data_IF_786743227064
#
_entry.id   IF_786743227064
#
_cell.length_a   1.000
_cell.length_b   1.000
_cell.length_c   1.000
_cell.angle_alpha   90.00
_cell.angle_beta   90.00
_cell.angle_gamma   90.00
#
_symmetry.space_group_name_H-M   'P 1'
#
loop_
_entity.id
_entity.type
_entity.pdbx_description
1 polymer ?
#
# COMPACT_ATOMS: atom_id res chain seq x y z
N UNK A 1 -35.77 3.07 -36.05
CA UNK A 1 -36.71 3.29 -37.14
C UNK A 1 -37.82 2.75 -36.80
N UNK A 2 -38.24 1.87 -36.53
CA UNK A 2 -39.13 1.10 -36.46
C UNK A 2 -40.11 1.78 -35.03
N UNK A 3 -40.21 2.45 -33.88
CA UNK A 3 -40.70 3.26 -33.14
C UNK A 3 -40.99 4.18 -33.66
N UNK A 4 -40.35 4.59 -33.95
CA UNK A 4 -40.64 6.17 -34.91
C UNK A 4 -41.51 6.19 -35.77
N UNK A 5 -41.33 5.16 -37.03
CA UNK A 5 -42.75 4.77 -37.83
C UNK A 5 -43.99 4.22 -37.42
N UNK A 6 -44.26 3.76 -36.01
CA UNK A 6 -45.14 3.32 -35.69
C UNK A 6 -45.86 4.63 -34.72
N UNK A 7 -44.66 5.33 -33.84
CA UNK A 7 -45.49 6.70 -33.60
C UNK A 7 -45.92 7.59 -34.50
N UNK A 8 -45.44 7.46 -35.63
CA UNK A 8 -46.17 8.17 -36.87
C UNK A 8 -47.21 8.27 -37.79
N UNK A 9 -47.29 6.92 -37.75
CA UNK A 9 -48.79 6.18 -37.78
C UNK A 9 -49.99 6.06 -37.45
N UNK A 10 -49.31 6.08 -35.67
CA UNK A 10 -50.58 6.80 -34.27
C UNK A 10 -50.95 8.07 -34.37
N UNK A 11 -50.23 9.02 -34.82
CA UNK A 11 -50.28 10.41 -34.76
C UNK A 11 -51.23 10.49 -36.03
N UNK A 12 -51.29 9.64 -37.31
CA UNK A 12 -52.19 9.75 -38.44
C UNK A 12 -53.22 9.19 -38.08
N UNK A 13 -53.46 8.14 -37.29
CA UNK A 13 -54.95 7.78 -36.71
C UNK A 13 -55.52 8.71 -36.25
N UNK A 14 -55.20 8.88 -35.54
CA UNK A 14 -55.49 10.16 -34.11
C UNK A 14 -56.09 11.74 -35.31
N UNK A 15 -55.22 11.80 -36.04
CA UNK A 15 -55.45 12.79 -36.95
C UNK A 15 -56.83 12.65 -37.68
N UNK A 16 -57.09 11.35 -38.19
CA UNK A 16 -57.96 10.94 -38.90
C UNK A 16 -59.53 10.72 -38.18
N UNK A 17 -58.68 10.13 -36.41
CA UNK A 17 -60.51 10.13 -35.41
C UNK A 17 -60.63 11.65 -35.64
N UNK A 18 -60.25 12.48 -35.19
CA UNK A 18 -60.64 13.57 -35.44
C UNK A 18 -60.77 14.62 -36.26
N UNK A 19 -60.94 14.42 -37.26
CA UNK A 19 -61.24 14.94 -38.71
C UNK A 19 -63.04 14.00 -38.94
N UNK A 20 -62.79 13.03 -39.00
CA UNK A 20 -64.37 12.19 -38.71
C UNK A 20 -65.38 12.31 -37.28
N UNK A 21 -64.55 12.88 -36.11
CA UNK A 21 -65.41 13.57 -34.94
C UNK A 21 -66.04 14.94 -35.37
N UNK A 22 -65.11 15.74 -36.07
CA UNK A 22 -65.25 17.19 -36.26
C UNK A 22 -66.68 17.57 -37.12
N UNK A 23 -66.30 16.30 -38.32
CA UNK A 23 -67.49 16.41 -39.52
C UNK A 23 -68.58 15.56 -39.15
N UNK A 24 -68.76 14.59 -38.33
CA UNK A 24 -69.79 14.04 -37.66
C UNK A 24 -70.61 14.83 -36.61
N UNK A 25 -70.04 16.08 -35.72
CA UNK A 25 -70.41 17.16 -35.45
C UNK A 25 -71.03 18.29 -35.76
N UNK A 26 -70.24 18.42 -37.30
CA UNK A 26 -71.09 19.08 -38.22
C UNK A 26 -72.38 18.95 -38.95
N UNK A 27 -72.44 18.04 -39.33
CA UNK A 27 -73.27 16.84 -39.50
C UNK A 27 -74.61 17.09 -38.69
N UNK A 28 -74.53 16.40 -37.32
CA UNK A 28 -75.58 16.69 -36.41
C UNK A 28 -76.01 18.13 -36.38
N UNK A 29 -75.06 19.45 -36.59
CA UNK A 29 -75.43 20.99 -36.40
C UNK A 29 -76.00 21.37 -37.22
N UNK A 30 -76.17 20.17 -38.70
CA UNK A 30 -77.14 21.08 -39.82
C UNK A 30 -78.02 20.63 -39.55
N UNK A 31 -78.37 18.99 -39.16
CA UNK A 31 -79.77 18.29 -38.61
C UNK A 31 -80.65 19.12 -37.95
N UNK A 32 -79.73 19.70 -36.74
CA UNK A 32 -80.18 20.24 -35.91
C UNK A 32 -80.80 21.75 -36.73
N UNK A 33 -80.08 22.33 -37.27
CA UNK A 33 -80.78 23.74 -37.77
C UNK A 33 -81.56 23.47 -38.84
N UNK A 34 -81.72 22.47 -39.29
CA UNK A 34 -82.74 21.87 -40.69
C UNK A 34 -84.09 21.54 -39.21
N UNK A 35 -83.92 20.72 -38.70
CA UNK A 35 -84.93 20.61 -37.72
C UNK A 35 -85.83 21.49 -37.09
N UNK A 36 -85.15 22.86 -36.98
CA UNK A 36 -85.30 24.10 -36.05
C UNK A 36 -85.45 25.14 -37.28
N UNK A 37 -85.54 25.48 -38.76
CA UNK A 37 -86.07 25.63 -39.75
C UNK A 37 -87.35 25.07 -39.81
N UNK A 38 -87.65 23.49 -39.58
CA UNK A 38 -89.15 22.94 -40.30
C UNK A 38 -90.12 23.87 -39.04
N UNK A 39 -89.43 23.66 -37.52
CA UNK A 39 -90.28 24.01 -36.60
C UNK A 39 -90.78 25.63 -36.59
N UNK A 40 -89.99 26.26 -36.99
CA UNK A 40 -90.27 27.64 -37.19
C UNK A 40 -91.68 27.68 -38.42
N UNK A 41 -91.43 26.87 -39.51
CA UNK A 41 -92.22 26.75 -40.59
C UNK A 41 -94.15 26.35 -40.32
N UNK A 42 -93.52 25.41 -39.25
CA UNK A 42 -95.01 24.62 -38.62
C UNK A 42 -95.56 25.44 -37.75
N UNK A 43 -94.56 26.88 -36.95
CA UNK A 43 -95.15 27.58 -36.27
C UNK A 43 -95.94 28.84 -36.79
N UNK A 44 -95.29 29.17 -37.94
CA UNK A 44 -96.19 30.07 -38.78
C UNK A 44 -97.30 29.38 -39.29
N UNK A 45 -97.17 28.38 -40.00
CA UNK A 45 -98.17 27.97 -40.34
C UNK A 45 -99.65 27.74 -39.34
N UNK A 46 -99.33 27.54 -37.79
CA UNK A 46 -99.87 27.44 -37.13
C UNK A 46 -100.73 28.88 -36.83
N UNK A 47 -99.89 29.79 -36.73
CA UNK A 47 -100.36 31.26 -36.32
C UNK A 47 -101.03 31.70 -37.95
N UNK A 48 -100.72 31.19 -39.13
CA UNK A 48 -101.78 31.70 -40.24
C UNK A 48 -102.94 30.85 -40.53
N UNK A 49 -103.11 29.91 -39.29
CA UNK A 49 -103.88 28.75 -39.33
C UNK A 49 -105.14 29.52 -38.22
N UNK A 50 -104.56 29.89 -37.37
CA UNK A 50 -105.28 30.69 -35.89
C UNK A 50 -106.17 32.06 -36.76
N UNK A 51 -105.33 32.91 -37.28
CA UNK A 51 -105.20 34.02 -38.31
C UNK A 51 -106.63 33.79 -38.86
N UNK A 52 -106.52 33.13 -39.90
CA UNK A 52 -108.07 32.50 -40.65
C UNK A 52 -108.93 32.10 -39.41
N UNK A 53 -108.67 30.98 -38.85
CA UNK A 53 -109.98 31.28 -37.79
C UNK A 53 -110.23 32.01 -36.88
N UNK A 54 -109.32 33.37 -36.73
CA UNK A 54 -109.75 34.24 -36.01
C UNK A 54 -110.90 35.66 -37.00
N UNK A 55 -110.43 35.74 -38.20
CA UNK A 55 -111.45 36.20 -39.58
C UNK A 55 -112.53 35.22 -39.70
N UNK A 56 -112.86 34.17 -39.76
CA UNK A 56 -113.61 33.20 -40.02
C UNK A 56 -114.82 33.74 -38.93
N UNK A 57 -114.46 34.64 -37.74
CA UNK A 57 -115.65 34.79 -36.72
C UNK A 57 -116.21 36.27 -36.84
N UNK A 58 -117.43 36.39 -38.10
CA UNK A 58 -117.21 37.62 -37.54
C UNK A 58 -118.53 38.00 -36.19
N UNK A 59 -118.29 39.26 -35.37
CA UNK A 59 -118.98 40.04 -34.59
C UNK A 59 -120.25 39.53 -34.33
N UNK A 60 -120.36 38.73 -33.35
CA UNK A 60 -121.95 39.13 -33.20
C UNK A 60 -121.85 39.06 -31.79
N UNK A 61 -121.64 39.94 -30.91
CA UNK A 61 -122.49 39.93 -29.61
C UNK A 61 -123.85 40.98 -29.63
N UNK A 62 -124.89 40.90 -29.35
CA UNK A 62 -125.74 41.61 -28.62
C UNK A 62 -126.27 40.49 -27.65
N UNK A 63 -125.86 40.87 -26.54
CA UNK A 63 -126.71 40.92 -25.72
C UNK A 63 -128.08 40.77 -25.02
N UNK A 64 -128.59 39.63 -24.33
CA UNK A 64 -129.95 39.25 -23.58
C UNK A 64 -131.37 39.43 -24.44
N UNK A 65 -131.64 38.27 -25.02
CA UNK A 65 -132.82 37.50 -24.75
C UNK A 65 -132.95 36.32 -24.43
N UNK A 66 -133.07 35.74 -23.25
CA UNK A 66 -133.55 34.28 -23.22
C UNK A 66 -133.52 33.51 -21.71
N UNK A 67 -133.76 34.61 -20.65
CA UNK A 67 -133.78 33.37 -19.57
C UNK A 67 -135.39 32.26 -19.72
N UNK A 68 -134.74 31.27 -20.77
CA UNK A 68 -135.40 29.97 -20.67
C UNK A 68 -134.64 28.93 -20.02
N UNK A 69 -135.26 28.14 -19.21
CA UNK A 69 -134.97 26.94 -18.76
C UNK A 69 -134.52 26.10 -19.88
N UNK A 70 -133.40 25.74 -20.75
CA UNK A 70 -132.98 25.28 -21.89
C UNK A 70 -133.08 23.73 -21.07
N UNK A 71 -134.10 23.17 -21.52
CA UNK A 71 -134.57 21.58 -21.83
C UNK A 71 -133.96 21.40 -22.81
N UNK A 72 -132.58 21.09 -23.34
CA UNK A 72 -132.47 20.47 -24.18
C UNK A 72 -133.14 19.12 -24.65
N UNK A 73 -132.71 19.04 -26.13
CA UNK A 73 -133.66 17.59 -26.16
C UNK A 73 -133.21 16.44 -25.59
N UNK A 74 -133.79 15.52 -24.97
CA UNK A 74 -132.97 14.34 -24.70
C UNK A 74 -131.75 13.63 -25.50
N UNK A 75 -131.39 14.10 -26.93
CA UNK A 75 -130.76 13.84 -27.35
C UNK A 75 -129.59 14.58 -27.39
N UNK A 76 -129.86 16.10 -27.41
CA UNK A 76 -128.66 16.80 -26.95
C UNK A 76 -127.76 16.55 -26.05
N UNK A 77 -128.66 16.03 -24.48
CA UNK A 77 -127.89 15.65 -23.30
C UNK A 77 -127.19 14.61 -23.37
N UNK A 78 -127.70 13.68 -24.27
CA UNK A 78 -127.59 12.09 -24.53
C UNK A 78 -125.57 12.68 -25.35
N UNK A 79 -125.52 13.28 -26.56
CA UNK A 79 -124.31 14.15 -26.81
C UNK A 79 -123.24 14.61 -26.28
N UNK A 80 -123.82 15.90 -24.94
CA UNK A 80 -123.22 16.37 -24.12
C UNK A 80 -122.41 14.83 -23.02
N UNK A 81 -122.97 14.15 -22.55
CA UNK A 81 -122.55 13.37 -22.22
C UNK A 81 -121.48 12.09 -23.10
N UNK A 82 -121.59 11.92 -24.46
CA UNK A 82 -121.05 11.12 -25.15
C UNK A 82 -119.49 11.95 -25.41
N UNK A 83 -119.71 13.14 -25.27
CA UNK A 83 -118.40 14.46 -25.30
C UNK A 83 -117.43 14.48 -24.00
N UNK A 84 -118.41 14.63 -22.74
CA UNK A 84 -117.43 14.44 -21.78
C UNK A 84 -116.80 12.58 -21.31
N UNK A 85 -117.63 11.95 -21.98
CA UNK A 85 -116.99 10.62 -21.80
C UNK A 85 -116.01 10.37 -22.84
N UNK A 86 -116.00 10.99 -24.22
CA UNK A 86 -114.64 10.67 -24.93
C UNK A 86 -113.57 12.33 -24.48
N UNK A 87 -114.05 12.96 -23.82
CA UNK A 87 -113.10 14.14 -23.23
C UNK A 87 -112.53 13.45 -22.52
N UNK A 88 -113.19 12.89 -21.15
CA UNK A 88 -112.00 12.34 -19.81
C UNK A 88 -111.25 11.10 -20.29
N UNK A 89 -111.50 10.43 -21.98
CA UNK A 89 -110.93 9.02 -22.21
C UNK A 89 -109.53 9.56 -22.67
N UNK A 90 -109.87 10.69 -23.79
CA UNK A 90 -108.76 11.45 -23.95
C UNK A 90 -107.62 12.00 -23.02
N UNK A 91 -108.39 12.64 -22.21
CA UNK A 91 -107.29 12.84 -21.21
C UNK A 91 -106.42 12.42 -20.19
N UNK A 92 -107.72 11.30 -19.91
CA UNK A 92 -106.53 10.01 -19.63
C UNK A 92 -105.37 9.29 -20.35
N UNK A 93 -105.87 9.26 -21.70
CA UNK A 93 -104.79 8.86 -22.72
C UNK A 93 -103.47 9.39 -22.77
N UNK A 94 -104.31 10.59 -23.11
CA UNK A 94 -103.20 11.81 -22.74
C UNK A 94 -102.18 11.65 -21.35
N UNK A 95 -102.54 11.75 -20.29
CA UNK A 95 -101.89 11.50 -19.04
C UNK A 95 -100.88 10.76 -19.51
N UNK A 96 -101.31 9.51 -19.82
CA UNK A 96 -100.71 8.09 -19.76
C UNK A 96 -99.68 7.84 -20.64
N UNK A 97 -99.72 9.16 -21.95
CA UNK A 97 -98.84 9.41 -22.64
C UNK A 97 -97.60 10.11 -22.58
N UNK A 98 -98.00 11.34 -21.37
CA UNK A 98 -97.43 11.69 -20.61
C UNK A 98 -96.18 11.69 -19.62
N UNK A 99 -97.16 10.05 -19.13
CA UNK A 99 -96.26 9.16 -18.39
C UNK A 99 -95.46 8.52 -18.63
N UNK A 100 -95.85 8.04 -20.03
CA UNK A 100 -94.58 7.16 -20.51
C UNK A 100 -92.86 8.18 -21.23
N UNK A 101 -93.85 9.13 -21.85
CA UNK A 101 -92.30 9.88 -22.09
C UNK A 101 -91.89 10.49 -20.88
N UNK A 102 -92.46 10.47 -19.71
CA UNK A 102 -91.38 10.91 -18.81
C UNK A 102 -90.71 9.33 -18.23
N UNK A 103 -91.15 8.17 -18.46
CA UNK A 103 -90.69 7.00 -18.03
C UNK A 103 -89.50 6.90 -18.99
N UNK A 104 -89.89 7.05 -20.41
CA UNK A 104 -88.66 6.77 -21.08
C UNK A 104 -87.59 8.20 -21.30
N UNK A 105 -87.89 8.93 -20.57
CA UNK A 105 -87.02 10.23 -20.55
C UNK A 105 -85.86 9.47 -19.04
N UNK A 106 -86.33 9.06 -17.98
CA UNK A 106 -85.66 8.46 -16.60
C UNK A 106 -85.06 6.99 -17.63
N UNK A 107 -85.53 6.61 -18.34
CA UNK A 107 -84.86 5.01 -18.39
C UNK A 107 -83.60 5.73 -19.20
N UNK A 108 -83.71 6.59 -20.13
CA UNK A 108 -82.28 7.04 -21.05
C UNK A 108 -81.55 7.95 -20.12
N UNK A 109 -82.09 8.35 -19.03
CA UNK A 109 -80.80 9.09 -18.05
C UNK A 109 -80.36 7.86 -17.34
N UNK A 110 -80.68 6.82 -16.99
CA UNK A 110 -80.60 5.58 -16.20
C UNK A 110 -79.61 4.73 -17.09
N UNK A 111 -79.74 5.04 -18.73
CA UNK A 111 -78.43 3.81 -19.51
C UNK A 111 -77.30 4.92 -19.56
N UNK A 112 -77.83 6.41 -19.49
CA UNK A 112 -76.60 7.38 -19.53
C UNK A 112 -75.85 7.07 -18.56
N UNK A 113 -76.12 6.95 -17.56
CA UNK A 113 -75.27 7.08 -16.28
C UNK A 113 -74.55 5.16 -16.43
N UNK A 114 -75.12 4.75 -16.43
CA UNK A 114 -74.72 3.01 -16.87
C UNK A 114 -73.27 2.95 -17.56
N UNK A 115 -73.99 3.83 -18.59
CA UNK A 115 -73.13 3.95 -20.07
C UNK A 115 -71.59 5.11 -19.53
N UNK A 116 -71.94 5.63 -18.62
CA UNK A 116 -70.79 6.34 -17.64
C UNK A 116 -69.73 6.10 -17.52
N UNK A 117 -70.54 5.00 -16.50
CA UNK A 117 -69.92 4.19 -15.12
C UNK A 117 -69.32 2.85 -16.11
N UNK A 118 -69.62 2.37 -16.89
CA UNK A 118 -69.05 1.61 -18.09
C UNK A 118 -68.23 1.56 -18.22
N UNK A 119 -68.00 3.03 -19.33
CA UNK A 119 -66.69 3.81 -19.65
C UNK A 119 -65.63 4.39 -18.62
N UNK A 120 -65.67 4.73 -17.40
CA UNK A 120 -64.80 5.03 -16.34
C UNK A 120 -64.28 3.52 -15.92
N UNK A 121 -65.40 2.47 -15.22
CA UNK A 121 -64.84 1.54 -14.95
C UNK A 121 -64.04 0.68 -15.74
N UNK A 122 -64.19 0.88 -17.39
CA UNK A 122 -63.41 0.24 -18.36
C UNK A 122 -61.75 0.68 -18.37
N UNK A 123 -62.06 2.65 -18.24
CA UNK A 123 -60.89 2.87 -17.87
C UNK A 123 -59.52 2.43 -17.12
N UNK A 124 -60.37 2.91 -15.57
CA UNK A 124 -59.80 2.38 -14.05
C UNK A 124 -58.68 1.16 -14.28
N UNK A 125 -59.77 -0.35 -14.55
CA UNK A 125 -59.47 -1.34 -15.47
C UNK A 125 -58.47 -1.54 -16.25
N UNK A 126 -58.21 -0.49 -17.11
CA UNK A 126 -57.01 -0.49 -18.08
C UNK A 126 -55.86 -0.20 -17.49
N UNK A 127 -55.92 0.83 -16.45
CA UNK A 127 -54.92 2.14 -15.71
C UNK A 127 -54.65 0.63 -14.70
N UNK A 128 -55.50 -0.24 -13.89
CA UNK A 128 -54.82 -0.71 -12.98
C UNK A 128 -53.89 -2.01 -13.44
N UNK A 129 -54.66 -2.35 -14.87
CA UNK A 129 -53.81 -3.69 -15.22
C UNK A 129 -52.40 -3.09 -15.94
N UNK A 130 -51.69 -2.26 -16.20
CA UNK A 130 -50.61 -1.11 -16.37
C UNK A 130 -49.72 -0.98 -15.36
N UNK A 131 -50.68 -0.34 -14.48
CA UNK A 131 -49.84 -0.68 -12.97
C UNK A 131 -49.38 -1.98 -12.64
N UNK A 132 -49.96 -3.18 -12.70
CA UNK A 132 -49.45 -4.24 -12.29
C UNK A 132 -48.59 -5.27 -13.07
N UNK A 133 -48.72 -4.56 -14.46
CA UNK A 133 -47.76 -5.41 -15.05
C UNK A 133 -45.90 -3.97 -15.04
N UNK A 134 -46.41 -2.99 -14.89
CA UNK A 134 -45.54 -2.53 -13.85
C UNK A 134 -44.37 -2.68 -12.77
N UNK A 135 -45.47 -2.91 -12.37
CA UNK A 135 -45.00 -3.35 -10.63
C UNK A 135 -44.07 -4.89 -10.81
N UNK A 136 -44.83 -5.64 -12.28
CA UNK A 136 -44.08 -7.24 -12.14
C UNK A 136 -42.75 -6.97 -12.87
N UNK A 137 -42.24 -5.99 -14.11
CA UNK A 137 -41.49 -5.70 -14.44
C UNK A 137 -40.80 -5.09 -13.50
N UNK A 138 -40.91 -4.53 -12.70
CA UNK A 138 -40.16 -3.69 -11.15
C UNK A 138 -39.60 -4.99 -10.26
N UNK A 139 -40.27 -5.91 -10.01
CA UNK A 139 -39.93 -6.97 -9.25
C UNK A 139 -38.88 -8.17 -10.15
N UNK A 140 -39.36 -8.17 -11.22
CA UNK A 140 -38.33 -8.62 -11.84
C UNK A 140 -36.56 -8.38 -12.08
N UNK A 141 -37.14 -6.93 -12.14
CA UNK A 141 -36.00 -6.45 -12.64
C UNK A 141 -35.13 -6.37 -11.19
N UNK A 142 -35.70 -6.08 -9.94
CA UNK A 142 -35.45 -6.48 -8.62
C UNK A 142 -34.59 -7.97 -8.05
N UNK A 143 -35.09 -9.16 -8.89
CA UNK A 143 -34.85 -10.30 -8.46
C UNK A 143 -33.58 -10.30 -8.99
N UNK A 144 -33.33 -9.70 -10.44
CA UNK A 144 -32.42 -10.30 -11.01
C UNK A 144 -31.01 -9.22 -10.78
N UNK A 145 -31.54 -8.32 -9.71
CA UNK A 145 -30.57 -7.49 -8.83
C UNK A 145 -30.04 -8.10 -7.82
N UNK A 146 -30.89 -8.38 -7.56
CA UNK A 146 -30.20 -9.61 -6.19
C UNK A 146 -29.41 -10.87 -6.31
N UNK A 147 -30.11 -11.63 -7.14
CA UNK A 147 -29.17 -11.95 -7.58
C UNK A 147 -27.89 -11.62 -8.12
N UNK A 148 -27.77 -11.35 -8.85
CA UNK A 148 -26.20 -10.52 -9.60
C UNK A 148 -25.48 -10.14 -8.10
N UNK A 149 -25.57 -9.61 -7.23
CA UNK A 149 -25.54 -9.23 -6.03
C UNK A 149 -25.27 -10.53 -5.25
N UNK A 150 -25.62 -11.46 -4.69
CA UNK A 150 -25.72 -12.32 -4.41
C UNK A 150 -24.53 -13.41 -5.03
N UNK A 151 -24.55 -13.02 -6.31
CA UNK A 151 -23.72 -13.19 -7.00
C UNK A 151 -21.42 -13.34 -6.79
N UNK A 152 -22.05 -11.80 -6.47
CA UNK A 152 -20.90 -10.70 -6.09
C UNK A 152 -20.22 -11.49 -4.83
N UNK A 153 -21.34 -11.45 -3.94
CA UNK A 153 -21.45 -11.05 -2.07
C UNK A 153 -20.35 -12.88 -2.32
N UNK A 154 -20.71 -14.06 -3.01
CA UNK A 154 -20.01 -15.32 -3.07
C UNK A 154 -18.41 -14.89 -3.26
N UNK A 155 -18.45 -14.28 -4.31
CA UNK A 155 -17.02 -13.90 -5.10
C UNK A 155 -16.27 -13.25 -4.03
N UNK A 156 -16.65 -12.41 -3.38
CA UNK A 156 -15.77 -12.01 -2.64
C UNK A 156 -15.69 -12.90 -1.09
N UNK A 157 -16.30 -13.54 -0.73
CA UNK A 157 -16.61 -14.08 0.60
C UNK A 157 -15.49 -15.53 -0.01
N UNK A 158 -15.47 -15.79 -1.44
CA UNK A 158 -14.21 -16.94 -1.76
C UNK A 158 -12.54 -16.64 -1.84
N UNK A 159 -13.04 -14.97 -2.03
CA UNK A 159 -11.62 -14.41 -2.26
C UNK A 159 -11.38 -14.20 -1.16
N UNK A 160 -11.86 -13.59 -0.21
CA UNK A 160 -11.82 -13.87 1.67
C UNK A 160 -11.54 -14.62 2.03
N UNK A 161 -11.77 -16.17 1.68
CA UNK A 161 -11.34 -17.16 2.45
C UNK A 161 -9.90 -17.68 1.89
N UNK A 162 -9.70 -17.17 0.44
CA UNK A 162 -8.02 -17.42 -0.35
C UNK A 162 -7.09 -16.78 0.65
N UNK A 163 -7.29 -15.34 0.71
CA UNK A 163 -6.18 -14.34 1.46
C UNK A 163 -6.25 -14.75 2.86
N UNK A 164 -7.01 -15.13 3.36
CA UNK A 164 -7.23 -15.50 4.95
C UNK A 164 -6.39 -17.07 4.75
N UNK A 165 -6.30 -17.41 3.84
CA UNK A 165 -5.83 -18.64 3.73
C UNK A 165 -4.10 -18.48 3.32
N UNK A 166 -3.87 -17.83 2.36
CA UNK A 166 -2.69 -17.03 1.82
C UNK A 166 -1.47 -16.24 3.25
N UNK A 167 -2.60 -15.50 3.91
CA UNK A 167 -2.21 -14.75 5.28
C UNK A 167 -1.45 -15.99 6.16
N UNK A 168 -2.35 -16.62 6.33
CA UNK A 168 -2.09 -18.11 7.46
C UNK A 168 -0.30 -19.05 7.08
N UNK A 169 -0.35 -19.01 5.51
CA UNK A 169 1.07 -19.89 4.75
C UNK A 169 2.07 -18.70 4.92
N UNK A 170 2.06 -17.40 4.50
CA UNK A 170 3.01 -16.15 4.77
C UNK A 170 3.24 -15.98 6.49
N UNK A 171 2.29 -16.11 7.67
CA UNK A 171 2.74 -15.89 8.90
C UNK A 171 3.44 -17.24 9.19
N UNK A 172 3.61 -18.09 8.64
CA UNK A 172 4.30 -19.43 9.08
C UNK A 172 5.19 -19.92 8.41
N UNK A 173 5.33 -19.23 7.01
CA UNK A 173 6.62 -18.76 6.39
C UNK A 173 7.88 -17.87 7.53
N UNK A 174 6.85 -16.57 7.24
CA UNK A 174 8.05 -15.92 8.57
C UNK A 174 8.06 -16.20 9.84
N UNK A 175 7.34 -17.08 10.69
CA UNK A 175 8.22 -17.52 11.53
C UNK A 175 9.09 -18.32 11.22
N UNK A 176 9.48 -19.25 10.53
CA UNK A 176 10.57 -20.13 10.10
C UNK A 176 11.76 -19.53 9.22
N UNK A 177 11.46 -18.50 8.77
CA UNK A 177 12.51 -17.53 8.25
C UNK A 177 12.72 -16.64 9.87
N UNK A 178 12.31 -16.38 10.63
CA UNK A 178 12.50 -15.59 12.09
C UNK A 178 14.02 -16.80 12.61
N UNK A 179 12.97 -18.12 13.22
CA UNK A 179 13.82 -19.22 13.53
C UNK A 179 15.02 -19.42 12.64
N UNK A 180 14.88 -19.76 11.51
CA UNK A 180 16.12 -19.76 10.63
C UNK A 180 17.29 -18.82 10.95
N UNK A 181 17.20 -17.53 11.28
CA UNK A 181 17.77 -16.32 11.22
C UNK A 181 17.98 -16.16 12.42
N UNK A 182 17.35 -16.57 13.68
CA UNK A 182 18.15 -16.36 15.15
C UNK A 182 18.93 -18.01 15.27
N UNK A 183 18.89 -18.99 14.54
CA UNK A 183 19.60 -19.96 14.19
C UNK A 183 21.03 -19.17 13.67
N UNK A 184 20.79 -19.04 12.64
CA UNK A 184 22.22 -17.89 11.93
C UNK A 184 22.93 -17.39 12.78
N UNK A 185 22.40 -16.25 13.17
CA UNK A 185 22.68 -15.39 14.84
C UNK A 185 23.31 -16.32 15.12
N UNK A 186 22.96 -17.05 16.07
CA UNK A 186 23.67 -18.13 17.34
C UNK A 186 24.90 -18.76 17.03
N UNK A 187 24.66 -19.66 15.43
CA UNK A 187 26.11 -19.69 14.69
C UNK A 187 27.51 -18.68 14.41
N UNK A 188 26.59 -17.73 13.95
CA UNK A 188 27.84 -16.53 13.93
C UNK A 188 28.56 -16.20 15.29
N UNK A 189 27.54 -16.11 16.09
CA UNK A 189 28.40 -15.93 17.60
C UNK A 189 28.87 -16.70 18.00
N UNK A 190 28.69 -18.17 18.08
CA UNK A 190 29.67 -19.45 18.27
C UNK A 190 31.16 -19.51 17.22
N UNK A 191 30.97 -18.81 16.05
CA UNK A 191 32.13 -19.08 14.93
C UNK A 191 32.93 -18.24 15.18
N UNK A 192 32.36 -16.74 15.57
CA UNK A 192 33.32 -15.75 15.99
C UNK A 192 33.97 -15.61 17.10
N UNK A 193 33.47 -16.26 18.02
CA UNK A 193 34.21 -16.41 19.68
C UNK A 193 35.34 -18.11 19.27
N UNK A 194 34.77 -18.80 18.51
CA UNK A 194 35.77 -19.75 18.40
C UNK A 194 37.24 -19.21 17.33
N UNK A 195 36.71 -18.39 16.77
CA UNK A 195 38.03 -18.03 15.80
C UNK A 195 38.87 -16.98 16.44
N UNK A 196 38.15 -16.04 17.82
CA UNK A 196 38.75 -15.32 18.85
C UNK A 196 39.86 -16.71 19.74
N UNK A 197 39.54 -17.33 20.02
CA UNK A 197 39.76 -18.33 20.69
C UNK A 197 41.14 -18.85 20.04
N UNK A 198 40.76 -19.11 19.01
CA UNK A 198 42.13 -20.05 17.64
C UNK A 198 43.20 -18.93 17.72
N UNK A 199 42.51 -17.26 17.66
CA UNK A 199 43.32 -16.40 17.34
C UNK A 199 44.60 -16.12 18.73
N UNK A 200 44.03 -16.17 19.76
CA UNK A 200 44.98 -16.18 21.18
C UNK A 200 45.83 -17.49 21.33
N UNK A 201 45.17 -18.69 20.86
CA UNK A 201 46.09 -20.01 20.99
C UNK A 201 47.39 -19.69 19.96
N UNK A 202 47.16 -19.10 18.75
CA UNK A 202 48.02 -18.80 17.89
C UNK A 202 49.00 -17.36 18.68
N UNK A 203 48.55 -16.57 18.94
CA UNK A 203 49.40 -15.35 19.70
C UNK A 203 50.09 -16.08 20.94
N UNK A 204 49.70 -17.07 21.59
CA UNK A 204 50.61 -17.57 22.86
C UNK A 204 51.14 -18.58 22.11
N UNK A 205 51.29 -19.32 21.06
CA UNK A 205 52.23 -20.30 20.42
C UNK A 205 53.24 -19.98 19.59
N UNK A 206 52.94 -18.89 19.28
CA UNK A 206 53.78 -17.89 18.34
C UNK A 206 54.66 -16.78 19.68
N UNK A 207 54.56 -16.66 20.63
CA UNK A 207 55.04 -16.02 21.45
C UNK A 207 56.28 -17.25 22.41
N UNK A 208 55.38 -18.34 22.56
CA UNK A 208 56.76 -19.32 22.93
C UNK A 208 57.28 -19.91 21.85
N UNK A 209 57.06 -19.91 20.40
CA UNK A 209 58.26 -20.00 19.56
C UNK A 209 58.72 -19.06 19.87
N UNK A 210 58.98 -18.20 19.70
CA UNK A 210 59.95 -16.27 19.61
C UNK A 210 60.96 -16.77 21.00
N UNK A 211 60.34 -16.91 22.19
CA UNK A 211 60.95 -17.61 23.52
C UNK A 211 61.88 -18.76 23.19
N UNK A 212 61.82 -20.00 22.59
CA UNK A 212 62.07 -20.90 22.10
C UNK A 212 63.30 -20.59 21.31
N UNK A 213 62.87 -19.67 20.41
CA UNK A 213 64.24 -19.59 19.33
C UNK A 213 65.27 -18.59 19.92
N UNK A 214 64.88 -17.69 20.62
CA UNK A 214 65.92 -16.82 21.20
C UNK A 214 66.60 -17.92 22.08
N UNK A 215 66.35 -18.47 23.42
CA UNK A 215 67.09 -19.55 24.06
C UNK A 215 68.02 -20.31 22.90
N UNK A 216 67.21 -20.84 21.86
CA UNK A 216 68.02 -21.90 20.99
C UNK A 216 69.07 -20.90 19.91
N UNK A 217 68.95 -19.37 20.03
CA UNK A 217 70.20 -18.68 19.48
C UNK A 217 71.25 -18.34 20.64
N UNK A 218 70.95 -17.99 22.26
CA UNK A 218 71.86 -17.40 22.98
C UNK A 218 72.29 -18.47 23.30
N UNK A 219 71.84 -20.17 23.59
CA UNK A 219 72.40 -21.51 23.51
C UNK A 219 73.65 -21.44 22.46
N UNK A 220 73.20 -21.30 21.31
CA UNK A 220 74.15 -21.64 20.25
C UNK A 220 75.39 -20.59 20.09
N UNK A 221 75.54 -19.06 20.46
CA UNK A 221 76.09 -18.25 20.82
C UNK A 221 76.90 -18.81 21.83
N UNK A 222 76.54 -19.05 23.01
CA UNK A 222 76.84 -19.71 24.30
C UNK A 222 78.03 -20.94 23.75
N UNK A 223 77.49 -22.07 23.21
CA UNK A 223 78.80 -23.22 23.21
C UNK A 223 79.71 -22.68 21.61
N UNK A 224 79.51 -21.67 20.85
CA UNK A 224 80.52 -21.07 19.89
C UNK A 224 81.25 -20.13 20.48
N UNK A 225 80.95 -19.66 21.64
CA UNK A 225 82.13 -18.76 22.95
C UNK A 225 83.06 -19.68 23.50
N UNK A 226 81.97 -21.02 24.03
CA UNK A 226 82.95 -21.77 24.51
C UNK A 226 84.11 -22.30 23.61
N UNK A 227 83.39 -22.82 22.62
CA UNK A 227 83.91 -23.47 21.35
C UNK A 227 85.85 -22.75 21.08
N UNK A 228 85.28 -21.82 20.98
CA UNK A 228 86.56 -20.74 20.50
C UNK A 228 87.21 -20.73 22.15
N UNK A 229 86.89 -20.28 23.35
CA UNK A 229 87.82 -20.52 24.65
C UNK A 229 88.32 -22.23 24.51
N UNK A 230 87.54 -23.32 23.97
CA UNK A 230 88.54 -24.39 23.98
C UNK A 230 89.59 -24.46 23.01
N UNK A 231 89.23 -23.91 21.82
CA UNK A 231 90.21 -23.87 20.76
C UNK A 231 91.64 -23.16 21.15
N UNK A 232 91.18 -22.09 22.00
CA UNK A 232 92.33 -21.04 22.45
C UNK A 232 93.12 -21.89 23.55
N UNK A 233 92.75 -22.39 24.16
CA UNK A 233 93.27 -23.26 25.45
C UNK A 233 94.00 -24.51 24.45
N UNK A 234 93.26 -25.33 23.71
CA UNK A 234 94.11 -26.12 23.16
C UNK A 234 95.47 -25.59 22.11
N UNK A 235 95.72 -24.66 21.77
CA UNK A 235 96.73 -23.85 21.18
C UNK A 235 97.59 -23.39 22.41
N UNK A 236 97.17 -23.06 23.52
CA UNK A 236 97.98 -22.58 24.87
C UNK A 236 98.81 -23.94 25.20
N UNK A 237 97.63 -25.30 25.40
CA UNK A 237 98.45 -26.33 26.07
C UNK A 237 99.57 -26.90 24.93
N UNK A 238 99.04 -26.65 23.54
CA UNK A 238 100.00 -27.30 22.51
C UNK A 238 101.48 -26.31 22.55
N UNK A 239 101.28 -25.26 23.06
CA UNK A 239 102.28 -24.37 23.10
C UNK A 239 103.45 -24.64 24.10
N UNK A 240 102.34 -24.79 25.53
CA UNK A 240 103.24 -25.62 26.52
C UNK A 240 103.57 -26.72 26.40
N UNK A 241 103.10 -27.69 26.04
CA UNK A 241 103.74 -29.05 25.83
C UNK A 241 104.79 -28.83 24.96
N UNK A 242 104.81 -28.20 23.59
CA UNK A 242 106.34 -27.74 23.31
C UNK A 242 107.41 -27.39 23.70
N UNK A 243 107.42 -26.47 25.17
CA UNK A 243 108.19 -25.83 25.93
C UNK A 243 108.33 -26.76 26.82
N UNK A 244 107.67 -27.48 27.71
CA UNK A 244 108.06 -28.69 28.05
C UNK A 244 108.91 -29.54 27.53
N UNK A 245 108.47 -30.05 26.24
CA UNK A 245 109.69 -30.87 25.18
C UNK A 245 111.02 -30.22 25.48
N UNK A 246 110.92 -29.02 24.90
CA UNK A 246 112.25 -28.32 25.14
C UNK A 246 113.21 -28.05 26.31
N UNK A 247 112.27 -27.97 27.52
CA UNK A 247 112.71 -28.44 28.66
C UNK A 247 113.24 -29.45 29.31
N UNK A 248 113.13 -30.56 29.05
CA UNK A 248 113.30 -32.03 28.79
C UNK A 248 114.33 -32.64 28.01
N UNK A 249 114.54 -32.04 26.92
CA UNK A 249 115.75 -31.83 26.14
C UNK A 249 116.51 -31.35 26.55
N UNK A 250 116.41 -30.27 27.34
CA UNK A 250 117.32 -29.54 28.18
C UNK A 250 117.94 -30.11 29.04
N UNK A 251 117.12 -30.75 30.41
CA UNK A 251 117.17 -31.63 31.08
C UNK A 251 117.95 -32.99 30.50
N UNK A 252 118.13 -33.42 29.65
CA UNK A 252 118.40 -34.37 28.80
C UNK A 252 120.03 -34.46 28.55
N UNK A 253 120.55 -32.71 28.29
CA UNK A 253 121.62 -32.46 28.11
C UNK A 253 122.72 -31.62 28.82
N UNK A 254 122.61 -32.27 30.03
CA UNK A 254 124.09 -31.93 31.33
C UNK A 254 124.44 -32.74 32.09
N UNK A 255 125.86 -32.79 31.27
CA UNK A 255 126.83 -33.83 32.64
C UNK A 255 128.40 -33.07 31.75
N UNK A 256 128.89 -32.69 33.03
CA UNK A 256 130.44 -31.37 32.98
C UNK A 256 131.01 -30.68 32.25
N UNK A 257 131.15 -29.36 32.73
CA UNK A 257 131.76 -28.39 32.88
C UNK A 257 133.01 -28.09 32.15
N UNK A 258 133.79 -27.17 31.69
CA UNK A 258 134.97 -26.42 32.45
C UNK A 258 135.05 -24.55 31.90
N UNK A 259 135.58 -24.17 32.57
CA UNK A 259 136.04 -22.65 32.34
C UNK A 259 136.45 -21.70 31.20
N UNK A 260 136.53 -20.51 31.31
CA UNK A 260 137.41 -19.59 30.40
C UNK A 260 137.02 -18.58 29.74
N UNK A 261 136.40 -17.61 30.82
CA UNK A 261 136.75 -16.01 29.60
C UNK A 261 136.24 -15.24 28.69
N UNK A 262 135.36 -14.69 28.56
CA UNK A 262 135.43 -13.06 28.52
C UNK A 262 134.10 -12.41 27.47
N UNK A 263 133.66 -11.29 28.26
CA UNK A 263 132.15 -10.68 27.28
C UNK A 263 131.11 -10.06 28.32
N UNK A 264 131.27 -8.99 28.78
CA UNK A 264 129.94 -7.99 29.44
C UNK A 264 129.23 -7.57 28.41
N UNK A 265 128.03 -7.65 29.46
CA UNK A 265 126.80 -6.66 29.56
C UNK A 265 125.68 -6.75 28.01
N UNK A 266 124.78 -5.96 28.38
CA UNK A 266 123.82 -5.30 29.49
C UNK A 266 122.23 -5.86 28.89
N UNK A 267 121.38 -5.89 29.89
CA UNK A 267 120.29 -4.77 30.11
C UNK A 267 119.25 -4.99 30.40
N UNK A 268 118.80 -5.22 31.63
CA UNK A 268 117.22 -5.73 32.32
C UNK A 268 117.79 -4.61 33.63
N UNK A 269 117.91 -3.36 33.81
CA UNK A 269 117.72 -2.44 34.47
C UNK A 269 116.87 -2.84 35.44
N UNK A 270 116.62 -3.20 36.94
CA UNK A 270 115.42 -3.17 37.69
C UNK A 270 114.58 -2.18 37.43
N UNK A 271 113.26 -2.22 37.73
CA UNK A 271 112.30 -0.91 37.39
C UNK A 271 112.20 -0.52 38.92
N UNK A 272 113.01 0.46 39.38
CA UNK A 272 113.13 0.87 41.18
C UNK A 272 112.96 2.40 40.88
N UNK A 273 112.16 3.07 40.25
CA UNK A 273 111.65 4.35 40.27
C UNK A 273 110.16 4.81 39.34
N UNK A 274 109.64 5.79 40.11
CA UNK A 274 108.30 5.93 39.26
C UNK A 274 108.50 7.89 39.22
N UNK A 275 107.69 7.87 38.00
CA UNK A 275 107.34 9.56 37.47
C UNK A 275 105.95 9.77 38.46
N UNK A 276 106.09 10.75 39.32
CA UNK A 276 104.69 11.62 40.22
C UNK A 276 103.64 11.99 39.16
N UNK A 277 104.42 12.38 38.15
CA UNK A 277 103.21 12.98 37.35
C UNK A 277 101.91 12.16 36.35
N UNK A 278 102.77 10.91 36.15
CA UNK A 278 102.19 9.76 35.22
C UNK A 278 102.18 8.67 35.82
N UNK A 279 102.66 8.40 37.09
CA UNK A 279 102.75 7.15 37.48
C UNK A 279 103.52 5.72 36.57
N UNK A 280 104.03 6.31 35.51
CA UNK A 280 105.06 4.88 35.06
C UNK A 280 106.56 4.83 35.47
N UNK A 281 106.69 4.05 35.72
CA UNK A 281 107.96 2.91 36.68
C UNK A 281 108.96 2.79 35.88
N UNK A 282 110.26 3.44 35.78
CA UNK A 282 110.80 2.79 34.91
C UNK A 282 112.49 2.32 36.16
N UNK A 283 113.97 2.04 35.56
CA UNK A 283 114.95 2.61 35.94
C UNK A 283 115.33 3.62 36.92
N UNK A 284 115.86 3.73 37.70
CA UNK A 284 115.84 4.66 38.43
C UNK A 284 117.08 5.67 37.49
N UNK A 285 118.72 5.07 37.09
CA UNK A 285 119.07 5.54 35.95
C UNK A 285 118.73 6.01 35.07
N UNK A 286 118.07 4.98 34.34
CA UNK A 286 117.23 5.72 33.04
C UNK A 286 116.38 7.06 33.10
N UNK A 287 115.92 7.06 34.34
CA UNK A 287 115.16 8.33 34.83
C UNK A 287 116.07 9.82 34.97
N UNK A 288 117.16 9.26 35.74
CA UNK A 288 118.26 10.26 36.16
C UNK A 288 119.53 10.74 34.82
N UNK A 289 119.37 9.77 33.90
CA UNK A 289 120.12 10.30 32.76
C UNK A 289 119.55 11.19 31.70
N UNK A 290 118.30 10.89 31.68
CA UNK A 290 117.20 11.26 30.89
C UNK A 290 116.92 12.79 31.51
N UNK A 291 117.42 12.87 32.31
CA UNK A 291 116.91 14.62 33.64
C UNK A 291 118.44 15.58 33.40
N UNK A 292 119.52 14.75 33.69
CA UNK A 292 120.66 15.20 33.36
C UNK A 292 121.04 15.47 32.09
N UNK A 293 120.47 15.14 30.56
CA UNK A 293 120.70 14.95 29.60
C UNK A 293 119.73 16.15 28.66
N UNK A 294 119.24 16.70 30.09
CA UNK A 294 117.57 17.54 29.37
C UNK A 294 116.64 17.20 28.34
N UNK A 295 116.24 15.71 28.41
CA UNK A 295 115.73 14.75 28.11
C UNK A 295 113.98 14.33 28.35
N UNK A 296 113.94 15.68 29.47
CA UNK A 296 112.93 15.41 30.80
C UNK A 296 111.33 15.16 30.42
N UNK A 297 111.11 14.15 29.34
CA UNK A 297 109.57 13.62 29.23
C UNK A 297 109.76 12.30 29.11
N UNK A 298 108.37 11.69 29.75
CA UNK A 298 108.50 10.31 30.40
C UNK A 298 108.42 9.67 29.54
N UNK A 299 109.31 8.27 28.98
CA UNK A 299 109.23 8.07 27.58
C UNK A 299 108.13 6.96 26.91
N UNK A 300 106.71 7.14 28.18
CA UNK A 300 105.84 5.91 27.38
C UNK A 300 104.71 6.91 27.22
N UNK A 301 104.54 7.97 27.33
CA UNK A 301 103.20 8.61 27.64
C UNK A 301 103.84 10.54 27.35
N UNK A 302 105.39 10.85 27.29
CA UNK A 302 106.09 11.92 26.70
C UNK A 302 105.22 13.12 27.61
N UNK A 303 105.07 13.18 28.59
CA UNK A 303 104.62 13.77 29.78
C UNK A 303 106.19 14.44 30.82
N UNK A 304 106.14 16.09 30.24
CA UNK A 304 107.17 16.63 30.90
C UNK A 304 107.23 16.33 32.38
N UNK A 305 108.73 16.49 32.89
CA UNK A 305 109.06 15.87 34.33
C UNK A 305 110.26 16.30 34.65
N UNK A 306 109.89 17.09 35.98
CA UNK A 306 111.27 18.27 36.60
C UNK A 306 112.28 17.36 37.78
N UNK A 307 112.81 17.92 38.42
CA UNK A 307 113.84 17.31 39.61
C UNK A 307 112.84 16.79 40.29
N UNK A 308 111.78 16.96 41.17
CA UNK A 308 111.17 16.40 42.19
C UNK A 308 109.93 15.94 41.78
N UNK A 309 110.47 15.57 40.14
CA UNK A 309 108.76 14.60 39.61
C UNK A 309 109.34 13.06 39.54
N UNK A 310 110.14 12.66 40.00
CA UNK A 310 110.95 11.28 40.25
C UNK A 310 111.21 10.72 41.31
N UNK A 311 111.06 9.47 41.36
CA UNK A 311 111.39 9.39 43.19
C UNK A 311 111.84 7.63 43.07
N UNK A 312 112.99 7.30 44.02
CA UNK A 312 113.26 5.50 44.07
C UNK A 312 112.15 5.31 44.93
N UNK A 313 111.86 3.71 43.96
CA UNK A 313 110.80 3.03 44.56
C UNK A 313 111.79 2.20 45.24
N UNK A 314 111.41 1.35 46.37
CA UNK A 314 111.95 -0.32 46.75
C UNK A 314 110.64 -1.20 46.61
N UNK A 315 110.92 -2.01 45.71
CA UNK A 315 110.09 -3.03 45.49
C UNK A 315 110.54 -4.11 46.14
N UNK A 316 109.77 -4.39 46.86
CA UNK A 316 110.36 -6.00 47.59
C UNK A 316 109.41 -7.57 46.95
N UNK A 317 110.29 -8.50 46.75
CA UNK A 317 109.94 -9.49 45.94
C UNK A 317 109.06 -10.32 46.61
#
# INVERSE_FOLDING_TARGET
MAAERKARQELEDHRQKAKMAQESKRERRLADEDALRKIKQLEEQKYELQKQLSCARPNADPLHAFTRPFAGSPEEEALLNEMEVTGQAFEDMQEQNSRLIQQLREKDDANFKLMSERIKANSLHKLLREEKQLLQEQVLTRDQQIESMGAVARRLEEKERLLQATLSAVEKELLLRQQAMEMHKRKAIESAQSAADLKLHLEKYHAQMKEAQQVVAEKTSALEAEAYKTKRLHEELAILRRKAERMKKMEQAGSSMDEGTTGGDPGVKRKDAVLTKCFHVFCWDCLRTRYETRQRKCPKCNAAFGANDYHRLYLST
#
